data_IF_215159614932
#
_entry.id   IF_215159614932
#
_cell.length_a   1.000
_cell.length_b   1.000
_cell.length_c   1.000
_cell.angle_alpha   90.00
_cell.angle_beta   90.00
_cell.angle_gamma   90.00
#
_symmetry.space_group_name_H-M   'P 1'
#
loop_
_entity.id
_entity.type
_entity.pdbx_description
1 polymer ?
#
# COMPACT_ATOMS: atom_id res chain seq x y z
N UNK A 1 -42.79 64.12 16.84
CA UNK A 1 -42.30 62.77 17.40
C UNK A 1 -42.35 62.71 15.59
N UNK A 2 -41.18 62.47 15.43
CA UNK A 2 -40.56 61.45 14.08
C UNK A 2 -39.35 60.88 14.64
N UNK A 3 -39.59 59.61 14.59
CA UNK A 3 -38.70 58.75 14.44
C UNK A 3 -37.27 58.71 13.16
N UNK A 4 -36.49 58.68 13.73
CA UNK A 4 -34.88 58.65 12.51
C UNK A 4 -34.68 57.04 12.80
N UNK A 5 -34.89 56.60 11.36
CA UNK A 5 -35.06 55.08 10.90
C UNK A 5 -32.94 55.13 10.57
N UNK A 6 -32.34 54.73 11.42
CA UNK A 6 -31.02 54.04 10.94
C UNK A 6 -31.57 52.52 9.93
N UNK A 7 -30.74 53.00 8.79
CA UNK A 7 -30.71 51.96 7.58
C UNK A 7 -29.14 51.18 7.70
N UNK A 8 -29.36 50.25 8.68
CA UNK A 8 -27.65 49.27 8.95
C UNK A 8 -27.49 48.16 7.03
N UNK A 9 -26.47 49.29 6.33
CA UNK A 9 -25.91 48.25 5.03
C UNK A 9 -25.22 47.16 5.07
N UNK A 10 -25.58 45.67 6.02
CA UNK A 10 -24.82 44.60 6.44
C UNK A 10 -23.99 44.14 4.63
N UNK A 11 -22.89 44.40 4.44
CA UNK A 11 -21.98 43.82 3.32
C UNK A 11 -21.95 42.48 3.26
N UNK A 12 -22.99 41.73 2.89
CA UNK A 12 -22.50 40.01 3.14
C UNK A 12 -20.95 39.82 2.23
N UNK A 13 -20.06 40.06 2.79
CA UNK A 13 -19.05 39.28 1.85
C UNK A 13 -18.96 38.07 1.74
N UNK A 14 -19.54 37.43 0.76
CA UNK A 14 -19.43 36.36 -0.28
C UNK A 14 -17.89 35.66 -0.48
N UNK A 15 -17.72 34.74 1.03
CA UNK A 15 -16.49 33.73 1.10
C UNK A 15 -16.46 33.02 -0.26
N UNK A 16 -15.84 33.07 -0.88
CA UNK A 16 -16.01 31.67 -2.37
C UNK A 16 -15.00 30.89 -1.32
N UNK A 17 -16.39 29.97 -1.42
CA UNK A 17 -16.04 28.20 -0.98
C UNK A 17 -15.10 27.58 -2.35
N UNK A 18 -13.72 27.44 -1.35
CA UNK A 18 -12.66 27.02 -2.05
C UNK A 18 -12.89 25.53 -2.67
N UNK A 19 -12.73 25.42 -3.96
CA UNK A 19 -13.57 23.54 -4.29
C UNK A 19 -13.21 22.75 -3.29
N UNK A 20 -14.00 21.80 -3.03
CA UNK A 20 -13.96 20.93 -2.28
C UNK A 20 -12.63 19.67 -2.92
N UNK A 21 -12.55 19.71 -3.97
CA UNK A 21 -11.45 19.02 -4.22
C UNK A 21 -9.82 18.99 -3.89
N UNK A 22 -9.59 20.23 -3.11
CA UNK A 22 -8.41 20.67 -2.85
C UNK A 22 -7.94 19.79 -1.18
N UNK A 23 -9.32 19.87 -0.35
CA UNK A 23 -9.53 19.36 1.11
C UNK A 23 -8.58 17.50 0.69
N UNK A 24 -8.65 17.11 -0.53
CA UNK A 24 -7.66 15.77 -0.47
C UNK A 24 -6.75 16.10 -1.72
N UNK A 25 -5.74 16.81 -0.84
CA UNK A 25 -3.98 16.47 -1.34
C UNK A 25 -3.37 15.45 -0.58
N UNK A 26 -4.22 14.06 -0.79
CA UNK A 26 -3.55 13.13 -0.16
C UNK A 26 -1.94 13.19 -0.39
N UNK A 27 -1.54 13.20 1.13
CA UNK A 27 0.58 12.68 0.92
C UNK A 27 0.93 12.14 0.03
N UNK A 28 1.55 13.11 -0.88
CA UNK A 28 2.56 12.52 -1.68
C UNK A 28 2.78 11.21 -1.70
N UNK A 29 2.78 10.44 -2.62
CA UNK A 29 3.27 8.98 -2.50
C UNK A 29 4.31 8.25 -3.49
N UNK A 30 4.84 7.50 -3.43
CA UNK A 30 5.67 6.73 -4.73
C UNK A 30 4.49 5.11 -5.27
N UNK A 31 4.65 4.32 -6.36
CA UNK A 31 4.03 3.01 -5.73
C UNK A 31 5.38 2.21 -6.47
N UNK A 32 4.81 0.85 -6.13
CA UNK A 32 6.31 -0.07 -6.83
C UNK A 32 6.80 0.22 -8.05
N UNK A 33 8.44 0.17 -7.73
CA UNK A 33 8.67 0.17 -9.86
C UNK A 33 8.48 -1.71 -10.22
N UNK A 34 8.53 -2.10 -9.65
CA UNK A 34 8.16 -3.54 -10.58
C UNK A 34 6.90 -4.79 -9.02
N UNK A 35 6.50 -5.50 -9.37
CA UNK A 35 5.55 -6.23 -9.26
C UNK A 35 5.73 -7.81 -9.36
N UNK A 36 5.48 -8.89 -8.48
CA UNK A 36 5.88 -10.17 -8.68
C UNK A 36 4.78 -11.11 -7.91
N UNK A 37 4.31 -12.18 -8.47
CA UNK A 37 3.24 -13.24 -7.55
C UNK A 37 4.40 -14.17 -7.34
N UNK A 38 4.74 -14.69 -5.51
CA UNK A 38 5.44 -15.33 -5.01
C UNK A 38 4.42 -16.94 -5.14
N UNK A 39 4.59 -18.02 -5.56
CA UNK A 39 3.96 -18.91 -5.38
C UNK A 39 4.74 -19.89 -3.85
N UNK A 40 3.43 -20.30 -2.98
CA UNK A 40 3.79 -20.75 -1.79
C UNK A 40 4.78 -22.13 -1.59
N UNK A 41 3.24 -22.53 -2.80
CA UNK A 41 3.73 -24.74 -2.95
C UNK A 41 5.35 -24.67 -3.53
N UNK A 42 5.55 -23.74 -4.99
CA UNK A 42 6.47 -24.58 -5.49
C UNK A 42 7.75 -23.38 -5.33
N UNK A 43 7.22 -22.20 -4.78
CA UNK A 43 8.75 -21.06 -4.83
C UNK A 43 9.48 -20.35 -5.62
N UNK A 44 8.34 -20.21 -6.78
CA UNK A 44 8.74 -19.81 -7.85
C UNK A 44 8.19 -18.28 -7.75
N UNK A 45 9.09 -17.48 -8.28
CA UNK A 45 8.80 -15.73 -8.04
C UNK A 45 8.72 -15.62 -9.92
N UNK A 46 7.52 -14.85 -10.25
CA UNK A 46 7.09 -14.58 -11.34
C UNK A 46 6.78 -12.86 -11.20
N UNK A 47 7.11 -12.40 -12.23
CA UNK A 47 6.97 -10.65 -13.27
C UNK A 47 5.22 -11.10 -13.22
N UNK A 48 5.13 -9.44 -12.61
CA UNK A 48 3.37 -9.86 -12.86
C UNK A 48 3.19 -8.06 -12.96
N UNK A 49 2.16 -7.96 -13.71
CA UNK A 49 1.34 -6.53 -13.95
C UNK A 49 0.32 -5.96 -12.84
N UNK A 50 -0.10 -6.92 -12.04
CA UNK A 50 -0.68 -6.82 -10.94
C UNK A 50 -0.74 -7.70 -9.44
N UNK A 51 -1.12 -6.66 -8.65
CA UNK A 51 -1.01 -7.78 -7.41
C UNK A 51 -1.35 -8.52 -7.01
N UNK A 52 -1.53 -9.80 -6.28
CA UNK A 52 -2.58 -11.30 -6.34
C UNK A 52 -1.50 -11.65 -5.14
N UNK A 53 -2.65 -11.79 -4.22
CA UNK A 53 -2.90 -12.39 -3.02
C UNK A 53 -3.76 -13.57 -2.91
N UNK A 54 -3.74 -14.57 -2.42
CA UNK A 54 -4.43 -15.64 -2.40
C UNK A 54 -4.09 -16.94 -0.68
N UNK A 55 -5.26 -16.95 -0.27
CA UNK A 55 -5.31 -18.45 0.55
C UNK A 55 -6.21 -19.28 0.39
N UNK A 56 -6.11 -20.42 -0.32
CA UNK A 56 -7.03 -21.26 0.30
C UNK A 56 -7.05 -22.34 0.81
N UNK A 57 -7.91 -22.99 1.68
CA UNK A 57 -7.69 -24.39 2.56
C UNK A 57 -7.67 -25.50 1.95
N UNK A 58 -7.94 -25.40 0.34
CA UNK A 58 -8.23 -26.40 -0.60
C UNK A 58 -7.50 -26.59 -1.54
N UNK A 59 -6.48 -25.73 -1.81
CA UNK A 59 -5.70 -25.32 -3.00
C UNK A 59 -4.44 -26.19 -3.18
N UNK A 60 -4.24 -27.03 -1.67
CA UNK A 60 -2.59 -27.48 -1.41
C UNK A 60 -1.34 -26.93 -1.38
N UNK A 61 -2.11 -25.64 -0.69
CA UNK A 61 -0.68 -24.96 -0.60
C UNK A 61 -0.30 -24.26 -1.60
N UNK A 62 -1.06 -24.32 -2.70
CA UNK A 62 -1.15 -22.84 -3.68
C UNK A 62 -1.01 -21.69 -3.60
N UNK A 63 -0.66 -21.26 -2.55
CA UNK A 63 -0.90 -19.76 -1.75
C UNK A 63 0.01 -19.13 -2.91
N UNK A 64 -0.89 -17.57 -3.11
CA UNK A 64 -0.01 -16.57 -3.50
C UNK A 64 0.68 -15.16 -2.85
N UNK A 65 1.86 -15.05 -2.17
CA UNK A 65 1.85 -13.84 -2.22
C UNK A 65 2.10 -12.57 -3.36
N UNK A 66 2.33 -11.18 -3.06
CA UNK A 66 2.62 -10.60 -3.62
C UNK A 66 4.28 -10.07 -3.06
N UNK A 67 4.79 -9.84 -3.92
CA UNK A 67 6.24 -9.45 -3.98
C UNK A 67 6.15 -7.65 -4.18
N UNK A 68 6.44 -6.90 -3.41
CA UNK A 68 6.81 -5.37 -4.44
C UNK A 68 8.02 -4.61 -4.00
N UNK A 69 8.49 -4.28 -5.06
CA UNK A 69 10.12 -3.67 -5.39
C UNK A 69 9.60 -2.39 -5.91
N UNK A 70 9.81 -1.36 -4.28
CA UNK A 70 9.66 0.48 -4.24
C UNK A 70 11.51 0.95 -4.52
N UNK A 71 11.64 1.75 -5.43
CA UNK A 71 12.82 2.21 -5.29
C UNK A 71 12.27 4.07 -4.96
N UNK A 72 13.37 4.48 -4.03
CA UNK A 72 12.74 6.01 -3.17
C UNK A 72 12.69 6.82 -4.37
N UNK A 73 12.34 7.83 -4.45
CA UNK A 73 12.45 9.17 -5.17
C UNK A 73 13.45 10.15 -4.32
N UNK A 74 13.85 11.07 -5.37
CA UNK A 74 14.36 11.84 -5.33
C UNK A 74 13.67 12.89 -4.08
N UNK A 75 12.24 12.95 -4.09
CA UNK A 75 11.39 14.14 -3.82
C UNK A 75 11.12 13.21 -2.02
N UNK A 76 10.97 12.24 -1.69
CA UNK A 76 10.82 11.64 -0.32
C UNK A 76 12.08 11.89 0.52
N UNK A 77 13.69 12.39 -0.24
CA UNK A 77 15.02 12.32 0.47
C UNK A 77 14.48 13.40 2.00
N UNK A 78 15.17 12.96 3.00
CA UNK A 78 14.61 13.66 4.26
C UNK A 78 13.33 14.04 4.81
N UNK A 79 12.46 13.10 4.09
CA UNK A 79 10.93 12.98 4.48
C UNK A 79 10.54 12.00 5.72
N UNK A 80 9.94 12.07 6.00
CA UNK A 80 8.85 10.72 6.69
C UNK A 80 8.20 10.15 5.52
N UNK A 81 8.72 8.74 5.86
CA UNK A 81 7.83 7.68 4.72
C UNK A 81 6.63 6.73 5.65
N UNK A 82 6.03 5.95 4.94
CA UNK A 82 4.88 5.44 5.36
C UNK A 82 4.32 4.29 4.66
N UNK A 83 4.35 3.14 4.55
CA UNK A 83 3.07 2.23 3.78
C UNK A 83 1.59 2.59 3.92
N UNK A 84 1.05 2.49 2.85
CA UNK A 84 -0.17 2.59 2.81
C UNK A 84 -0.79 1.70 1.80
N UNK A 85 -2.00 0.97 1.83
CA UNK A 85 -2.60 0.72 0.47
C UNK A 85 -4.13 1.29 0.73
N UNK A 86 -4.31 1.60 -1.13
CA UNK A 86 -5.48 2.07 -0.88
C UNK A 86 -6.17 1.29 -2.33
N UNK A 87 -7.28 1.28 -1.65
CA UNK A 87 -8.46 0.36 -2.54
C UNK A 87 -9.38 1.19 -3.49
N UNK A 88 -8.94 1.35 -4.87
CA UNK A 88 -9.62 1.91 -5.57
C UNK A 88 -10.78 1.18 -6.71
N UNK A 89 -11.69 1.25 -6.95
CA UNK A 89 -12.07 0.48 -7.56
C UNK A 89 -11.84 -0.82 -8.48
N UNK A 90 -10.54 -0.91 -8.74
CA UNK A 90 -10.06 -2.06 -9.34
C UNK A 90 -9.24 -2.50 -8.25
N UNK A 91 -9.32 -2.60 -7.10
CA UNK A 91 -9.15 -3.09 -6.23
C UNK A 91 -10.43 -4.60 -5.82
N UNK A 92 -10.07 -5.47 -5.90
CA UNK A 92 -11.04 -6.96 -5.52
C UNK A 92 -10.59 -7.72 -4.25
N UNK A 93 -11.19 -7.29 -3.47
CA UNK A 93 -11.05 -8.11 -2.10
C UNK A 93 -12.28 -9.37 -1.38
N UNK A 94 -11.46 -10.61 -1.22
CA UNK A 94 -12.66 -11.30 -0.49
C UNK A 94 -12.14 -12.15 0.68
N UNK A 95 -12.65 -13.03 1.39
CA UNK A 95 -12.26 -14.08 2.46
C UNK A 95 -12.41 -13.00 3.48
N UNK A 96 -10.94 -13.21 4.08
CA UNK A 96 -10.37 -11.63 5.73
C UNK A 96 -10.30 -10.67 5.15
N UNK A 97 -10.02 -10.31 3.95
CA UNK A 97 -9.73 -8.89 3.40
C UNK A 97 -8.62 -8.29 4.23
N UNK A 98 -7.78 -9.35 4.72
CA UNK A 98 -6.85 -8.27 5.27
C UNK A 98 -5.66 -8.98 4.70
N UNK A 99 -4.50 -7.77 4.55
CA UNK A 99 -2.91 -7.81 4.37
C UNK A 99 -2.12 -8.02 5.66
N UNK A 100 -0.98 -9.10 5.65
CA UNK A 100 0.27 -8.98 7.12
C UNK A 100 0.99 -8.36 5.67
N UNK A 101 2.19 -7.60 6.07
CA UNK A 101 3.44 -6.42 4.99
C UNK A 101 4.25 -6.69 6.15
N UNK A 102 5.29 -7.71 4.97
CA UNK A 102 6.51 -7.88 5.40
C UNK A 102 7.49 -7.20 4.83
N UNK A 103 8.66 -6.90 5.50
CA UNK A 103 9.93 -6.63 4.79
C UNK A 103 10.56 -7.42 3.90
N UNK A 104 11.41 -7.17 2.92
CA UNK A 104 11.61 -8.39 2.47
C UNK A 104 13.43 -8.40 2.79
N UNK A 105 14.35 -9.36 2.23
CA UNK A 105 15.87 -9.33 2.87
C UNK A 105 16.23 -8.83 1.44
N UNK A 106 15.99 -8.64 0.52
CA UNK A 106 16.03 -7.88 -1.11
C UNK A 106 14.55 -8.30 -1.14
N UNK A 107 14.85 -7.20 -2.90
CA UNK A 107 13.67 -7.46 -3.63
C UNK A 107 13.76 -8.42 -4.58
N UNK A 108 12.47 -8.75 -5.36
CA UNK A 108 12.92 -10.13 -6.18
C UNK A 108 13.60 -9.72 -7.34
N UNK A 109 14.26 -10.76 -8.10
CA UNK A 109 14.92 -10.96 -9.20
C UNK A 109 13.98 -10.27 -10.16
N UNK A 110 14.78 -9.64 -11.44
CA UNK A 110 13.48 -9.10 -12.42
C UNK A 110 13.38 -9.75 -13.70
N UNK A 111 13.51 -10.60 -13.83
CA UNK A 111 13.59 -11.49 -14.15
C UNK A 111 12.54 -12.40 -13.73
N UNK A 112 12.15 -12.78 -12.45
CA UNK A 112 11.42 -13.78 -11.59
C UNK A 112 12.32 -14.66 -11.38
N UNK A 113 12.30 -15.99 -10.61
CA UNK A 113 12.98 -16.92 -10.62
C UNK A 113 12.29 -18.14 -10.36
N UNK A 114 12.88 -19.22 -11.02
CA UNK A 114 12.13 -20.78 -10.94
C UNK A 114 12.16 -21.10 -9.27
N UNK A 115 11.16 -22.06 -9.04
CA UNK A 115 10.53 -22.17 -7.59
C UNK A 115 12.12 -23.55 -6.94
N UNK A 116 11.81 -24.10 -6.63
CA UNK A 116 12.49 -25.61 -5.11
C UNK A 116 13.27 -26.03 -5.95
N UNK A 117 14.02 -26.71 -6.15
CA UNK A 117 15.17 -27.17 -6.92
C UNK A 117 16.10 -26.87 -8.33
N UNK A 118 15.47 -25.58 -8.90
CA UNK A 118 16.15 -24.46 -9.60
C UNK A 118 16.95 -23.55 -8.88
N UNK A 119 17.03 -23.63 -8.00
CA UNK A 119 17.94 -22.77 -6.61
C UNK A 119 17.37 -21.14 -6.93
N UNK A 120 16.14 -21.00 -7.12
CA UNK A 120 15.21 -19.80 -6.73
C UNK A 120 15.54 -19.36 -5.25
N UNK A 121 15.18 -18.18 -4.81
CA UNK A 121 15.43 -17.10 -3.34
C UNK A 121 14.48 -17.71 -2.65
N UNK A 122 13.38 -17.85 -2.90
CA UNK A 122 12.22 -17.51 -2.08
C UNK A 122 12.19 -16.18 -2.11
N UNK A 123 10.95 -15.91 -1.02
CA UNK A 123 10.18 -15.09 -0.95
C UNK A 123 11.37 -13.90 -0.11
N UNK A 124 12.30 -14.15 0.23
CA UNK A 124 13.50 -13.55 1.04
C UNK A 124 12.30 -12.46 2.05
N UNK A 125 11.34 -12.96 2.90
CA UNK A 125 10.35 -12.54 3.84
C UNK A 125 11.45 -12.37 4.83
N UNK A 126 11.39 -10.81 5.39
CA UNK A 126 11.77 -10.56 6.92
C UNK A 126 10.75 -10.31 8.12
N UNK A 127 10.94 -8.95 8.40
CA UNK A 127 10.28 -8.83 9.77
C UNK A 127 8.79 -8.19 9.08
N UNK A 128 8.42 -8.99 10.07
CA UNK A 128 5.98 -8.45 9.92
C UNK A 128 6.33 -7.00 10.63
N UNK A 129 6.39 -5.89 9.51
CA UNK A 129 5.22 -4.85 10.51
C UNK A 129 4.30 -4.65 10.72
N UNK A 130 2.98 -5.09 10.39
CA UNK A 130 1.78 -4.87 10.58
C UNK A 130 0.73 -5.71 9.80
N UNK A 131 -0.12 -5.59 10.07
CA UNK A 131 -1.37 -5.91 9.53
C UNK A 131 -2.49 -4.97 9.07
N UNK A 132 -3.00 -4.98 7.64
CA UNK A 132 -4.00 -4.01 6.85
C UNK A 132 -5.03 -4.55 6.95
N UNK A 133 -6.85 -4.30 7.09
CA UNK A 133 -7.79 -4.62 6.52
C UNK A 133 -7.79 -3.46 5.46
N UNK A 134 -8.17 -4.20 4.41
CA UNK A 134 -8.49 -3.27 3.45
C UNK A 134 -10.08 -2.82 3.28
N UNK A 135 -10.84 -1.26 2.49
CA UNK A 135 -11.12 -0.69 3.21
C UNK A 135 -11.25 -0.14 1.84
N UNK A 136 -12.91 -0.32 1.39
CA UNK A 136 -13.16 -0.09 -0.38
C UNK A 136 -13.40 1.09 -0.61
N UNK A 137 -12.45 1.56 -1.58
CA UNK A 137 -12.88 3.08 -1.72
C UNK A 137 -11.93 4.21 -1.06
N UNK A 138 -10.91 3.58 0.13
CA UNK A 138 -10.26 4.23 0.98
C UNK A 138 -8.60 2.99 1.05
N UNK A 139 -7.95 4.38 1.86
CA UNK A 139 -7.05 3.59 2.54
C UNK A 139 -7.39 2.56 3.44
N UNK A 140 -6.66 1.40 3.50
CA UNK A 140 -6.61 0.36 4.33
C UNK A 140 -6.56 0.53 6.17
N UNK A 141 -6.95 0.26 7.12
CA UNK A 141 -6.33 0.55 8.42
C UNK A 141 -5.45 -0.64 8.54
N UNK A 142 -4.54 0.09 9.90
CA UNK A 142 -3.58 -0.70 10.60
C UNK A 142 -4.75 -1.74 11.79
N UNK A 143 -4.56 -2.32 11.45
CA UNK A 143 -5.48 -3.35 12.61
C UNK A 143 -4.44 -3.72 13.35
N UNK A 144 -2.97 -3.88 13.42
CA UNK A 144 -1.98 -4.08 14.38
C UNK A 144 -0.45 -3.96 13.73
N UNK A 145 0.36 -2.99 14.26
CA UNK A 145 1.95 -2.86 14.62
C UNK A 145 2.59 -3.62 15.24
N UNK A 146 3.50 -4.25 14.40
CA UNK A 146 4.58 -5.31 14.91
C UNK A 146 5.96 -4.73 15.11
N UNK A 147 6.12 -3.20 14.14
CA UNK A 147 7.44 -2.71 14.24
C UNK A 147 7.26 -1.00 13.54
N UNK A 148 7.73 -0.23 14.27
CA UNK A 148 7.46 0.97 13.38
C UNK A 148 7.71 1.46 12.15
N UNK A 149 9.01 0.77 11.54
CA UNK A 149 9.26 0.95 9.94
C UNK A 149 8.09 0.71 9.26
N UNK A 150 8.15 1.73 8.87
CA UNK A 150 6.23 1.72 7.48
C UNK A 150 5.53 1.52 8.00
N UNK A 151 5.36 1.18 8.97
CA UNK A 151 3.53 0.85 9.81
C UNK A 151 2.97 2.11 10.41
N UNK A 152 3.87 3.14 11.06
CA UNK A 152 4.05 4.62 11.12
C UNK A 152 4.84 5.48 10.33
N UNK A 153 4.91 7.13 10.38
CA UNK A 153 5.76 7.82 10.01
C UNK A 153 7.42 7.25 10.11
N UNK A 154 8.14 7.04 9.38
CA UNK A 154 9.88 6.63 9.44
C UNK A 154 10.82 7.32 8.90
N UNK A 155 12.05 7.39 8.92
CA UNK A 155 12.72 8.34 8.10
C UNK A 155 12.76 7.79 6.71
N UNK A 156 12.41 8.26 5.42
CA UNK A 156 12.63 7.70 4.16
C UNK A 156 14.06 7.19 4.06
N UNK A 157 13.95 6.16 2.90
CA UNK A 157 15.25 5.83 2.64
C UNK A 157 15.83 6.98 1.67
N UNK A 158 17.13 6.94 1.64
CA UNK A 158 18.26 7.87 0.35
C UNK A 158 17.63 7.26 -0.93
N UNK A 159 17.36 8.54 -1.41
CA UNK A 159 17.27 8.51 -3.08
C UNK A 159 17.97 7.34 -3.78
N UNK A 160 17.29 6.75 -4.84
CA UNK A 160 17.59 5.54 -5.40
C UNK A 160 17.59 4.36 -4.79
N UNK A 161 17.47 4.56 -3.58
CA UNK A 161 17.40 3.09 -2.64
C UNK A 161 16.15 2.28 -2.99
N UNK A 162 16.94 0.94 -3.14
CA UNK A 162 15.97 -0.01 -3.63
C UNK A 162 15.52 -0.89 -2.42
N UNK A 163 13.96 -1.11 -2.16
CA UNK A 163 13.45 -2.20 -1.23
C UNK A 163 12.31 -2.90 -1.19
N UNK A 164 12.57 -4.46 -0.90
CA UNK A 164 11.42 -5.30 -1.20
C UNK A 164 10.56 -5.25 -0.38
N UNK A 165 9.34 -5.13 -0.28
CA UNK A 165 8.13 -5.66 0.70
C UNK A 165 7.17 -7.20 0.36
N UNK A 166 6.59 -7.64 1.21
CA UNK A 166 6.00 -8.61 0.83
C UNK A 166 4.70 -8.47 1.21
N UNK A 167 3.71 -8.62 0.94
CA UNK A 167 1.66 -8.77 1.39
C UNK A 167 1.26 -10.48 0.82
N UNK A 168 1.16 -10.73 2.29
CA UNK A 168 1.01 -11.97 2.73
C UNK A 168 -0.86 -11.73 3.24
N UNK A 169 -1.60 -12.66 2.41
CA UNK A 169 -3.02 -12.75 2.76
C UNK A 169 -2.85 -13.37 4.71
N UNK A 170 -4.25 -13.01 5.27
CA UNK A 170 -4.37 -13.28 6.40
C UNK A 170 -5.04 -14.23 6.10
N UNK A 171 -5.36 -15.60 7.73
CA UNK A 171 -6.52 -16.15 7.57
C UNK A 171 -6.35 -17.80 6.61
N UNK A 172 -6.92 -18.33 7.04
CA UNK A 172 -6.99 -20.18 5.93
C UNK A 172 -7.68 -19.22 4.19
N UNK A 173 -8.55 -18.47 4.47
CA UNK A 173 -9.53 -17.94 2.89
C UNK A 173 -8.95 -16.61 3.25
N UNK A 174 -8.32 -15.90 2.08
CA UNK A 174 -8.40 -14.54 2.01
C UNK A 174 -7.76 -14.42 0.05
N UNK A 175 -8.61 -12.95 -0.28
CA UNK A 175 -8.17 -13.15 -1.65
C UNK A 175 -7.84 -11.56 -1.49
N UNK A 176 -7.05 -10.58 -2.78
CA UNK A 176 -6.60 -9.81 -2.81
C UNK A 176 -5.90 -9.73 -3.94
N UNK A 177 -6.91 -8.81 -5.05
CA UNK A 177 -6.02 -8.33 -6.28
C UNK A 177 -6.41 -7.08 -6.56
N UNK A 178 -5.28 -6.58 -7.14
CA UNK A 178 -4.89 -4.96 -7.07
C UNK A 178 -3.89 -4.82 -8.01
N UNK A 179 -4.39 -3.24 -8.22
CA UNK A 179 -3.35 -2.34 -9.23
C UNK A 179 -2.03 -2.17 -8.78
N UNK A 180 -0.88 -2.06 -9.31
CA UNK A 180 0.67 -1.65 -8.52
C UNK A 180 0.06 -0.17 -7.74
N UNK A 181 -0.49 0.57 -8.13
CA UNK A 181 -0.91 1.62 -7.67
C UNK A 181 -1.38 1.75 -6.34
N UNK A 182 -2.33 0.55 -6.15
CA UNK A 182 -3.08 0.50 -4.60
C UNK A 182 -1.70 0.47 -3.67
N UNK A 183 -0.93 -0.10 -3.69
CA UNK A 183 0.26 0.16 -2.69
C UNK A 183 0.80 0.96 -2.93
N UNK A 184 1.11 1.94 -1.87
CA UNK A 184 1.61 3.14 -1.85
C UNK A 184 2.92 3.18 -0.85
N UNK A 185 3.97 3.75 -1.05
CA UNK A 185 4.62 4.76 0.31
C UNK A 185 4.49 6.09 0.08
N UNK A 186 3.65 6.90 1.00
CA UNK A 186 3.54 7.86 1.22
C UNK A 186 4.75 9.15 2.01
N UNK A 187 4.63 9.70 2.13
CA UNK A 187 5.97 10.56 2.45
C UNK A 187 5.57 12.16 2.40
N UNK A 188 5.85 12.54 3.60
CA UNK A 188 5.45 14.21 4.24
C UNK A 188 6.70 15.27 4.72
#
# INVERSE_FOLDING_TARGET
MFSKLLITLLAATSALAAPLEERQTGSPYFTPSAVFQYNVRDGAIYPASWGYVSKYPQNAGNDFTTLLTFTYPAAAAGKKCQFAFFADANTYAGGSRQLDVFTSLKPAPAGGAGGWGAGGPGNQRNANIGRVSIVDGGYATWDATYGAYLSTPSDCKPAGTVEGLELVGVNDNDYVSFPPTAARILYN
#
